data_IF_913101368934
#
_entry.id   IF_913101368934
#
_cell.length_a   1.000
_cell.length_b   1.000
_cell.length_c   1.000
_cell.angle_alpha   90.00
_cell.angle_beta   90.00
_cell.angle_gamma   90.00
#
_symmetry.space_group_name_H-M   'P 1'
#
loop_
_entity.id
_entity.type
_entity.pdbx_description
1 polymer ?
#
# COMPACT_ATOMS: atom_id res chain seq x y z
N UNK A 1 -20.63 -45.59 12.18
CA UNK A 1 -19.92 -45.14 13.29
C UNK A 1 -20.16 -43.45 12.59
N UNK A 2 -20.57 -42.35 13.68
CA UNK A 2 -20.95 -41.06 13.34
C UNK A 2 -19.69 -40.43 14.11
N UNK A 3 -19.02 -39.35 13.19
CA UNK A 3 -18.12 -38.90 13.86
C UNK A 3 -18.63 -37.28 13.27
N UNK A 4 -18.66 -36.28 14.71
CA UNK A 4 -19.64 -35.30 15.19
C UNK A 4 -19.09 -33.95 14.25
N UNK A 5 -19.85 -33.60 13.71
CA UNK A 5 -19.99 -32.09 13.85
C UNK A 5 -19.93 -31.53 14.54
N UNK A 6 -19.51 -30.80 15.54
CA UNK A 6 -19.52 -29.74 16.46
C UNK A 6 -19.13 -28.46 15.87
N UNK A 7 -20.38 -27.78 15.43
CA UNK A 7 -20.66 -26.31 15.56
C UNK A 7 -20.66 -25.62 16.40
N UNK A 8 -19.89 -24.72 16.40
CA UNK A 8 -19.46 -23.71 17.26
C UNK A 8 -20.53 -22.84 17.35
N UNK A 9 -21.47 -23.45 17.99
CA UNK A 9 -22.61 -22.35 18.80
C UNK A 9 -21.72 -21.67 19.80
N UNK A 10 -21.81 -19.98 19.52
CA UNK A 10 -21.76 -18.75 20.28
C UNK A 10 -21.47 -17.73 19.44
N UNK A 11 -22.77 -16.94 19.47
CA UNK A 11 -22.82 -15.95 19.25
C UNK A 11 -24.94 -15.57 19.09
N UNK A 12 -24.99 -15.75 20.47
CA UNK A 12 -26.57 -15.31 20.98
C UNK A 12 -26.68 -14.98 22.25
N UNK A 13 -26.33 -14.07 22.11
CA UNK A 13 -27.36 -12.64 23.02
C UNK A 13 -26.30 -11.41 23.07
N UNK A 14 -26.61 -10.87 21.82
CA UNK A 14 -26.70 -9.02 22.28
C UNK A 14 -27.57 -8.32 21.04
N UNK A 15 -28.55 -7.92 21.05
CA UNK A 15 -29.86 -7.34 20.34
C UNK A 15 -29.31 -6.80 18.76
N UNK A 16 -29.68 -7.77 17.74
CA UNK A 16 -29.94 -7.12 16.43
C UNK A 16 -28.39 -6.65 15.43
N UNK A 17 -27.35 -7.07 15.84
CA UNK A 17 -26.70 -6.68 15.09
C UNK A 17 -26.07 -7.54 13.87
N UNK A 18 -25.99 -7.33 12.80
CA UNK A 18 -25.47 -8.63 12.03
C UNK A 18 -24.22 -7.55 11.20
N UNK A 19 -23.06 -8.05 11.49
CA UNK A 19 -22.01 -7.69 10.92
C UNK A 19 -21.95 -7.89 9.33
N UNK A 20 -22.13 -9.05 8.96
CA UNK A 20 -22.50 -9.29 7.75
C UNK A 20 -23.57 -8.80 6.39
N UNK A 21 -24.24 -7.89 7.05
CA UNK A 21 -25.55 -7.55 6.58
C UNK A 21 -25.12 -5.83 6.46
N UNK A 22 -24.31 -5.31 7.46
CA UNK A 22 -23.97 -4.27 7.13
C UNK A 22 -22.34 -4.67 6.43
N UNK A 23 -21.65 -4.86 5.92
CA UNK A 23 -20.92 -5.16 5.28
C UNK A 23 -21.38 -5.25 3.88
N UNK A 24 -22.20 -6.06 3.99
CA UNK A 24 -22.91 -6.11 2.21
C UNK A 24 -23.72 -4.67 1.91
N UNK A 25 -24.26 -4.31 3.03
CA UNK A 25 -24.73 -2.95 2.83
C UNK A 25 -23.96 -1.74 2.15
N UNK A 26 -22.99 -1.83 2.80
CA UNK A 26 -21.50 -0.61 2.18
C UNK A 26 -20.55 -1.04 1.16
N UNK A 27 -20.67 -2.31 0.95
CA UNK A 27 -20.20 -3.21 -0.54
C UNK A 27 -20.95 -2.73 -1.47
N UNK A 28 -21.96 -2.81 -1.56
CA UNK A 28 -23.39 -2.60 -2.73
C UNK A 28 -23.49 -1.10 -3.01
N UNK A 29 -23.20 -0.16 -1.82
CA UNK A 29 -22.87 1.06 -2.53
C UNK A 29 -22.09 1.36 -3.26
N UNK A 30 -21.23 0.61 -3.59
CA UNK A 30 -19.99 0.75 -4.13
C UNK A 30 -19.50 2.56 -3.62
N UNK A 31 -19.94 3.20 -3.28
CA UNK A 31 -19.02 4.40 -2.59
C UNK A 31 -17.59 4.77 -2.04
N UNK A 32 -17.43 3.02 -0.90
CA UNK A 32 -16.34 2.93 -0.42
C UNK A 32 -16.60 3.65 1.02
N UNK A 33 -15.44 4.08 1.72
CA UNK A 33 -15.20 4.92 2.84
C UNK A 33 -15.62 6.04 2.59
N UNK A 34 -14.64 6.73 1.91
CA UNK A 34 -14.89 8.09 1.10
C UNK A 34 -16.36 8.45 0.68
N UNK A 35 -17.19 7.68 0.34
CA UNK A 35 -18.79 7.98 0.40
C UNK A 35 -19.56 8.19 2.15
N UNK A 36 -19.05 7.45 3.15
CA UNK A 36 -19.83 7.58 4.29
C UNK A 36 -18.91 8.95 4.82
N UNK A 37 -17.54 9.26 4.80
CA UNK A 37 -17.16 10.54 4.97
C UNK A 37 -18.06 11.80 4.52
N UNK A 38 -18.43 11.86 3.32
CA UNK A 38 -18.93 12.69 2.11
C UNK A 38 -20.39 13.07 2.57
N UNK A 39 -20.82 11.32 3.26
CA UNK A 39 -22.14 11.76 3.76
C UNK A 39 -22.74 12.53 5.00
N UNK A 40 -21.10 12.99 5.91
CA UNK A 40 -20.74 13.85 7.16
C UNK A 40 -21.30 12.40 7.77
N UNK A 41 -21.08 11.67 8.03
CA UNK A 41 -21.06 10.73 9.68
C UNK A 41 -20.70 11.10 10.57
N UNK A 42 -20.92 11.54 11.75
CA UNK A 42 -20.88 12.09 13.10
C UNK A 42 -20.14 10.58 13.75
N UNK A 43 -20.74 9.55 13.70
CA UNK A 43 -20.19 8.14 14.46
C UNK A 43 -19.38 7.16 13.44
N UNK A 44 -18.48 6.65 13.72
CA UNK A 44 -18.00 5.42 12.81
C UNK A 44 -19.16 4.32 13.12
N UNK A 45 -19.26 3.60 11.49
CA UNK A 45 -20.02 2.28 11.65
C UNK A 45 -19.25 1.04 12.38
N UNK A 46 -19.82 0.37 12.61
CA UNK A 46 -19.82 -0.76 14.02
C UNK A 46 -18.94 -1.60 13.51
N UNK A 47 -18.89 -1.67 12.28
CA UNK A 47 -18.07 -2.76 11.49
C UNK A 47 -16.64 -2.26 11.43
N UNK A 48 -16.21 -1.01 11.50
CA UNK A 48 -14.68 -0.07 11.63
C UNK A 48 -14.41 -0.22 13.23
N UNK A 49 -15.06 -0.44 13.96
CA UNK A 49 -14.88 -0.07 15.22
C UNK A 49 -13.93 -1.65 15.59
N UNK A 50 -12.59 -1.16 16.19
CA UNK A 50 -11.80 -2.61 16.40
C UNK A 50 -11.86 -2.14 18.31
N UNK A 51 -11.81 -3.36 18.82
CA UNK A 51 -12.26 -3.83 20.26
C UNK A 51 -10.60 -3.54 20.71
N UNK A 52 -9.65 -3.65 20.27
CA UNK A 52 -8.38 -4.29 20.56
C UNK A 52 -7.03 -3.08 19.95
N UNK A 53 -7.74 -1.99 20.07
CA UNK A 53 -6.49 -0.74 19.76
C UNK A 53 -5.46 -0.33 20.11
N UNK A 54 -4.13 -1.52 20.32
CA UNK A 54 -3.32 -1.22 20.86
C UNK A 54 -2.66 0.37 20.05
N UNK A 55 -3.63 1.16 20.68
CA UNK A 55 -2.48 2.94 20.55
C UNK A 55 -0.99 2.50 20.93
N UNK A 56 -0.42 2.72 19.82
CA UNK A 56 0.91 2.62 20.03
C UNK A 56 0.64 3.47 21.43
N UNK A 57 1.39 3.58 22.36
CA UNK A 57 1.62 4.05 23.39
C UNK A 57 2.34 5.42 22.88
N UNK A 58 2.64 6.81 22.92
CA UNK A 58 3.14 7.65 22.56
C UNK A 58 4.49 7.84 22.48
N UNK A 59 5.19 6.57 23.07
CA UNK A 59 6.35 6.51 22.82
C UNK A 59 7.07 5.99 21.29
N UNK A 60 6.48 7.67 20.75
CA UNK A 60 7.18 7.73 19.59
C UNK A 60 9.02 7.82 20.10
N UNK A 61 9.62 6.79 20.08
CA UNK A 61 10.72 6.04 20.39
C UNK A 61 11.33 7.03 18.71
N UNK A 62 11.43 7.93 18.75
CA UNK A 62 12.21 8.31 17.48
C UNK A 62 13.75 7.62 16.90
N UNK A 63 13.10 6.36 16.47
CA UNK A 63 13.56 5.86 15.90
C UNK A 63 13.86 6.19 14.28
N UNK A 64 15.26 6.47 13.45
CA UNK A 64 15.74 7.02 12.59
C UNK A 64 15.59 6.02 11.88
N UNK A 65 14.82 5.88 11.31
CA UNK A 65 14.61 4.71 9.92
C UNK A 65 15.86 5.48 9.15
N UNK A 66 17.34 4.72 8.70
CA UNK A 66 18.07 4.71 7.93
C UNK A 66 17.98 5.47 6.75
N UNK A 67 18.27 6.36 6.28
CA UNK A 67 18.23 6.85 4.93
C UNK A 67 19.35 6.88 4.16
N UNK A 68 19.61 6.58 3.24
CA UNK A 68 20.32 6.20 1.65
C UNK A 68 20.34 6.93 0.80
N UNK A 69 21.33 7.73 0.91
CA UNK A 69 21.66 8.48 -0.54
C UNK A 69 21.96 7.74 -1.53
N UNK A 70 21.13 7.56 -3.03
CA UNK A 70 21.43 7.14 -3.87
C UNK A 70 22.13 8.32 -4.62
N UNK A 71 22.33 9.38 -4.52
CA UNK A 71 22.76 10.33 -5.68
C UNK A 71 24.29 10.09 -6.59
N UNK A 72 25.12 9.44 -5.96
CA UNK A 72 26.51 9.19 -6.10
C UNK A 72 26.43 7.74 -7.33
N UNK A 73 25.26 6.97 -7.10
CA UNK A 73 25.05 6.16 -8.25
C UNK A 73 24.69 6.86 -9.32
N UNK A 74 24.05 7.73 -9.76
CA UNK A 74 23.90 8.61 -10.91
C UNK A 74 25.16 9.51 -11.65
N UNK A 75 26.39 9.83 -11.12
CA UNK A 75 27.18 10.25 -11.42
C UNK A 75 27.97 9.75 -11.64
N UNK A 76 28.81 9.79 -13.51
CA UNK A 76 29.71 9.02 -13.86
C UNK A 76 31.21 9.20 -13.35
N UNK A 77 31.26 10.28 -12.17
CA UNK A 77 32.75 10.21 -11.93
C UNK A 77 32.77 9.80 -10.19
N UNK A 78 31.18 9.74 -9.93
CA UNK A 78 31.22 8.62 -8.19
C UNK A 78 31.02 7.32 -8.75
N UNK A 79 31.43 6.93 -9.97
CA UNK A 79 31.44 5.34 -9.79
C UNK A 79 32.87 4.69 -9.45
N UNK A 80 33.32 5.51 -8.90
CA UNK A 80 34.51 4.71 -7.77
C UNK A 80 33.46 3.45 -6.92
N UNK A 81 34.20 2.19 -7.05
CA UNK A 81 33.58 1.27 -6.62
C UNK A 81 33.62 1.62 -5.26
N UNK A 82 34.31 2.09 -4.66
CA UNK A 82 33.92 2.32 -2.74
C UNK A 82 33.05 3.53 -2.92
N UNK A 83 32.35 4.02 -3.33
CA UNK A 83 31.27 4.88 -3.06
C UNK A 83 30.03 3.88 -3.40
N UNK A 84 29.69 2.65 -4.39
CA UNK A 84 28.52 2.14 -4.45
C UNK A 84 29.00 1.04 -3.36
N UNK A 85 29.91 0.74 -2.80
CA UNK A 85 30.33 -0.31 -1.64
C UNK A 85 29.75 0.08 -0.60
N UNK A 86 29.86 1.36 -0.32
CA UNK A 86 29.22 1.78 0.73
C UNK A 86 27.66 1.81 1.22
N UNK A 87 26.98 2.18 0.00
CA UNK A 87 25.86 2.04 -0.58
C UNK A 87 24.74 0.70 -0.37
N UNK A 88 25.93 -0.27 -0.62
CA UNK A 88 25.33 -1.69 -0.17
C UNK A 88 25.88 -1.89 0.72
N UNK A 89 26.75 -1.65 2.04
CA UNK A 89 26.51 -1.66 2.95
C UNK A 89 25.47 -1.39 3.57
N UNK A 90 25.40 0.24 3.85
CA UNK A 90 24.00 0.45 4.33
C UNK A 90 22.82 -0.09 3.89
N UNK A 91 22.24 -0.15 2.70
CA UNK A 91 21.39 -1.36 2.20
C UNK A 91 21.20 -2.42 3.26
N UNK A 92 22.58 -3.27 2.98
CA UNK A 92 22.75 -4.46 3.77
C UNK A 92 22.47 -4.26 5.30
N UNK A 93 22.89 -3.51 5.77
CA UNK A 93 22.66 -2.93 7.64
C UNK A 93 21.18 -2.70 7.79
N UNK A 94 20.61 -1.51 7.11
CA UNK A 94 19.23 -1.53 7.11
C UNK A 94 18.34 -2.53 7.03
N UNK A 95 18.10 -3.56 5.69
CA UNK A 95 17.46 -4.59 5.87
C UNK A 95 17.79 -5.64 6.66
N UNK A 96 18.84 -6.17 7.44
CA UNK A 96 19.30 -6.90 8.43
C UNK A 96 18.68 -5.86 9.86
N UNK A 97 18.66 -4.75 10.22
CA UNK A 97 18.64 -4.36 11.39
C UNK A 97 16.92 -4.05 11.48
N UNK A 98 16.48 -2.91 10.35
CA UNK A 98 15.23 -2.50 10.25
C UNK A 98 14.34 -3.07 9.28
N UNK A 99 14.66 -4.11 8.29
CA UNK A 99 13.62 -4.26 7.07
C UNK A 99 13.27 -3.29 6.64
N UNK A 100 13.58 -1.91 7.02
CA UNK A 100 13.22 -0.58 6.24
C UNK A 100 13.82 0.83 6.28
N UNK A 101 14.25 1.33 5.07
CA UNK A 101 15.25 2.50 4.94
C UNK A 101 14.73 2.94 4.11
N UNK A 102 14.61 4.42 4.04
CA UNK A 102 14.08 5.51 3.17
C UNK A 102 15.28 5.87 1.74
N UNK A 103 14.88 6.27 1.04
CA UNK A 103 15.96 6.75 0.31
C UNK A 103 15.59 8.12 -0.51
N UNK A 104 17.08 8.53 -0.43
CA UNK A 104 16.88 9.95 -1.33
C UNK A 104 18.02 9.97 -2.29
N UNK A 105 17.91 11.10 -3.29
CA UNK A 105 18.51 11.60 -4.50
C UNK A 105 18.19 10.30 -5.22
N UNK A 106 17.28 9.62 -5.35
CA UNK A 106 16.61 8.40 -6.56
C UNK A 106 16.43 8.50 -7.86
N UNK A 107 16.21 10.06 -8.51
CA UNK A 107 15.77 10.21 -9.77
C UNK A 107 14.59 10.62 -10.14
N UNK A 108 13.57 10.60 -9.51
CA UNK A 108 12.53 10.24 -9.42
C UNK A 108 12.65 12.35 -9.38
N UNK A 109 11.62 12.67 -10.84
CA UNK A 109 11.85 14.47 -10.34
C UNK A 109 10.53 14.23 -9.23
N UNK A 110 10.47 15.06 -8.26
CA UNK A 110 9.24 15.88 -7.60
C UNK A 110 8.02 15.97 -8.43
N UNK A 111 8.00 16.64 -9.23
CA UNK A 111 6.62 16.96 -9.67
C UNK A 111 6.01 15.52 -9.90
N UNK A 112 7.11 14.40 -10.33
CA UNK A 112 5.97 12.93 -10.65
C UNK A 112 5.71 12.63 -9.53
N UNK A 113 6.68 13.01 -8.33
CA UNK A 113 6.72 12.46 -7.19
C UNK A 113 4.52 13.05 -6.75
N UNK A 114 4.66 14.52 -6.66
CA UNK A 114 3.98 15.43 -6.40
C UNK A 114 2.22 14.44 -7.14
N UNK A 115 2.36 14.82 -8.62
CA UNK A 115 1.47 14.19 -9.34
C UNK A 115 0.78 13.29 -9.20
N UNK A 116 1.49 12.25 -8.78
CA UNK A 116 1.25 11.35 -8.06
C UNK A 116 0.51 10.72 -7.25
N UNK A 117 0.91 11.62 -6.19
CA UNK A 117 -0.05 11.80 -5.00
C UNK A 117 -1.48 12.62 -5.01
N UNK A 118 -1.15 13.36 -5.93
CA UNK A 118 -2.66 14.18 -6.23
C UNK A 118 -3.42 13.48 -7.21
N UNK A 119 -2.84 12.85 -8.25
CA UNK A 119 -3.75 11.87 -9.34
C UNK A 119 -4.36 10.47 -8.09
N UNK A 120 -3.60 10.28 -7.24
CA UNK A 120 -4.55 9.29 -6.40
C UNK A 120 -5.31 9.88 -5.51
N UNK A 121 -5.34 11.18 -5.31
CA UNK A 121 -6.40 11.44 -4.51
C UNK A 121 -7.40 12.34 -5.51
N UNK A 122 -7.35 12.90 -6.46
CA UNK A 122 -8.70 13.21 -7.61
C UNK A 122 -9.45 11.76 -7.86
N UNK A 123 -8.59 10.73 -8.12
CA UNK A 123 -9.51 9.41 -8.42
C UNK A 123 -10.03 9.19 -7.46
N UNK A 124 -10.35 9.11 -5.65
CA UNK A 124 -10.55 8.80 -5.25
C UNK A 124 -12.13 10.32 -4.87
N UNK A 125 -12.02 11.15 -5.01
CA UNK A 125 -12.66 12.37 -4.79
C UNK A 125 -13.42 12.72 -6.27
N UNK A 126 -13.01 12.67 -7.17
CA UNK A 126 -13.84 12.13 -8.56
C UNK A 126 -15.47 12.18 -8.49
N UNK A 127 -16.38 12.58 -9.00
CA UNK A 127 -18.09 11.53 -9.15
C UNK A 127 -17.76 10.54 -9.27
N UNK A 128 -19.10 10.50 -8.55
CA UNK A 128 -19.51 9.16 -7.93
C UNK A 128 -19.46 8.24 -8.73
N UNK A 129 -20.44 8.37 -10.06
CA UNK A 129 -20.93 7.64 -11.25
C UNK A 129 -19.55 7.40 -12.00
N UNK A 130 -18.46 8.44 -12.28
CA UNK A 130 -17.40 8.04 -12.54
C UNK A 130 -16.78 7.18 -12.17
N UNK A 131 -16.06 7.17 -10.75
CA UNK A 131 -15.31 6.26 -9.87
C UNK A 131 -15.91 4.95 -9.84
N UNK A 132 -17.54 4.59 -9.74
CA UNK A 132 -17.87 3.29 -9.18
C UNK A 132 -17.64 2.20 -10.52
N UNK A 133 -17.76 2.87 -11.71
CA UNK A 133 -17.00 2.14 -12.67
C UNK A 133 -15.74 1.14 -12.49
N UNK A 134 -15.06 1.86 -12.03
CA UNK A 134 -14.16 0.77 -11.47
C UNK A 134 -14.22 -0.10 -10.35
N UNK A 135 -15.11 0.10 -9.37
CA UNK A 135 -15.42 -0.82 -8.32
C UNK A 135 -15.59 -2.23 -8.44
N UNK A 136 -14.77 -3.11 -7.83
CA UNK A 136 -14.88 -4.20 -8.06
C UNK A 136 -14.56 -5.15 -6.91
N UNK A 137 -14.64 -6.34 -6.76
CA UNK A 137 -14.39 -7.37 -5.91
C UNK A 137 -13.64 -8.57 -7.03
N UNK A 138 -13.71 -8.48 -8.13
CA UNK A 138 -12.56 -9.48 -9.11
C UNK A 138 -11.68 -9.43 -9.17
N UNK A 139 -10.63 -10.12 -8.82
CA UNK A 139 -9.08 -10.03 -8.09
C UNK A 139 -8.71 -10.11 -9.85
N UNK A 140 -9.14 -10.83 -10.92
CA UNK A 140 -8.92 -11.26 -11.94
C UNK A 140 -8.68 -9.75 -12.49
N UNK A 141 -9.09 -8.45 -12.22
CA UNK A 141 -9.46 -7.39 -12.80
C UNK A 141 -7.95 -7.02 -12.69
N UNK A 142 -7.49 -5.98 -14.04
CA UNK A 142 -6.36 -5.60 -13.56
C UNK A 142 -6.23 -3.87 -12.83
N UNK A 143 -7.11 -3.42 -13.10
CA UNK A 143 -7.50 -2.11 -12.57
C UNK A 143 -9.25 -2.07 -11.77
N UNK A 144 -8.79 -1.80 -10.73
CA UNK A 144 -10.30 -1.49 -10.08
C UNK A 144 -9.97 -0.93 -8.40
N UNK A 145 -10.93 -0.91 -7.90
CA UNK A 145 -10.73 -0.06 -6.62
C UNK A 145 -11.97 -0.96 -5.81
N UNK A 146 -11.54 -0.46 -4.23
CA UNK A 146 -12.52 -1.35 -3.34
C UNK A 146 -12.16 -0.56 -2.18
N UNK A 147 -12.98 -0.71 -0.71
CA UNK A 147 -12.72 -0.90 0.39
C UNK A 147 -12.43 -1.71 1.10
N UNK A 148 -11.39 -2.36 1.22
CA UNK A 148 -10.69 -3.01 2.46
C UNK A 148 -10.91 -4.58 1.54
N UNK A 149 -9.49 -5.20 0.78
CA UNK A 149 -9.63 -5.95 -0.26
C UNK A 149 -10.37 -7.80 0.28
N UNK A 150 -9.71 -7.41 1.80
CA UNK A 150 -10.27 -8.60 2.73
C UNK A 150 -11.26 -8.50 3.24
N UNK A 151 -12.61 -7.76 2.62
CA UNK A 151 -13.76 -7.59 3.52
C UNK A 151 -14.51 -8.24 4.15
N UNK A 152 -15.07 -9.05 3.77
CA UNK A 152 -15.66 -10.29 4.41
C UNK A 152 -15.04 -11.47 4.95
N UNK A 153 -13.62 -11.64 4.98
CA UNK A 153 -12.79 -12.34 5.32
C UNK A 153 -11.92 -11.92 6.48
N UNK A 154 -11.88 -11.08 7.16
CA UNK A 154 -11.63 -10.10 7.55
C UNK A 154 -12.05 -10.00 8.93
N UNK A 155 -12.03 -10.05 10.42
CA UNK A 155 -12.25 -9.78 11.60
C UNK A 155 -12.93 -8.19 11.71
N UNK A 156 -11.57 -7.52 11.47
CA UNK A 156 -11.06 -5.99 11.40
C UNK A 156 -11.36 -5.83 10.29
N UNK A 157 -12.04 -4.34 9.44
CA UNK A 157 -11.54 -3.91 8.24
C UNK A 157 -11.32 -2.09 8.67
N UNK A 158 -10.76 -1.45 7.48
CA UNK A 158 -9.42 -0.33 7.80
C UNK A 158 -10.33 0.89 7.38
N UNK A 159 -10.39 2.04 7.98
CA UNK A 159 -10.45 3.21 7.33
C UNK A 159 -10.13 3.95 6.21
N UNK A 160 -10.63 2.54 5.17
CA UNK A 160 -9.17 3.26 3.47
C UNK A 160 -10.00 2.77 2.67
N UNK A 161 -10.02 3.46 1.71
CA UNK A 161 -10.29 2.83 -0.09
C UNK A 161 -9.23 3.25 -0.81
N UNK A 162 -8.71 2.15 -1.68
CA UNK A 162 -7.62 1.78 -2.26
C UNK A 162 -8.40 1.47 -3.72
N UNK A 163 -7.23 2.04 -4.79
CA UNK A 163 -7.25 1.64 -5.78
C UNK A 163 -6.15 0.70 -6.44
N UNK A 164 -6.31 -0.03 -6.92
CA UNK A 164 -5.32 -0.92 -7.61
C UNK A 164 -5.29 -1.23 -9.02
N UNK A 165 -3.78 -1.06 -9.63
CA UNK A 165 -3.57 -1.30 -10.83
C UNK A 165 -2.51 -2.66 -11.07
N UNK A 166 -2.74 -3.02 -11.55
CA UNK A 166 -1.33 -4.30 -11.96
C UNK A 166 -0.93 -4.02 -12.91
N UNK A 167 0.54 -3.75 -13.09
CA UNK A 167 0.84 -3.43 -14.26
C UNK A 167 2.13 -4.42 -15.00
N UNK A 168 2.08 -5.12 -14.10
CA UNK A 168 2.80 -6.69 -14.69
C UNK A 168 2.10 -8.06 -14.13
N UNK A 169 3.07 -9.48 -14.61
CA UNK A 169 3.53 -9.25 -15.87
C UNK A 169 2.85 -9.12 -16.93
N UNK A 170 2.63 -8.80 -18.49
CA UNK A 170 2.36 -8.42 -19.52
C UNK A 170 2.21 -6.82 -19.14
N UNK A 171 2.43 -6.10 -20.70
CA UNK A 171 1.69 -4.83 -20.90
C UNK A 171 0.37 -4.25 -20.37
N UNK A 172 -0.10 -3.32 -19.16
CA UNK A 172 -1.31 -2.81 -19.25
C UNK A 172 -1.52 -2.06 -19.93
N UNK A 173 -2.65 -2.17 -21.05
CA UNK A 173 -3.60 -0.93 -21.69
C UNK A 173 -3.73 0.12 -21.17
N UNK A 174 -2.74 1.38 -21.31
CA UNK A 174 -2.91 2.60 -20.25
C UNK A 174 -4.66 3.06 -20.69
N UNK A 175 -5.51 2.62 -21.57
CA UNK A 175 -7.05 3.11 -21.02
C UNK A 175 -7.92 2.35 -20.30
N UNK A 176 -7.49 1.21 -19.98
CA UNK A 176 -7.81 0.65 -18.83
C UNK A 176 -7.65 1.48 -17.35
N UNK A 177 -6.52 2.35 -17.64
CA UNK A 177 -6.73 3.12 -15.87
C UNK A 177 -7.42 4.32 -16.06
N UNK A 178 -8.00 4.80 -14.85
CA UNK A 178 -9.01 6.04 -14.61
C UNK A 178 -7.99 7.15 -15.31
N UNK A 179 -8.49 7.64 -16.02
CA UNK A 179 -8.43 9.41 -17.08
C UNK A 179 -7.74 10.22 -16.44
N UNK A 180 -8.23 10.43 -15.42
CA UNK A 180 -8.29 11.87 -14.71
C UNK A 180 -6.57 11.11 -13.47
N UNK A 181 -6.21 9.88 -13.54
CA UNK A 181 -4.29 10.09 -13.15
C UNK A 181 -4.04 8.98 -14.26
N UNK A 182 -4.51 8.66 -14.92
CA UNK A 182 -3.56 7.68 -16.39
C UNK A 182 -2.70 7.81 -16.85
N UNK A 183 -1.87 9.60 -16.84
CA UNK A 183 -0.75 9.47 -17.71
C UNK A 183 0.31 9.92 -16.39
N UNK A 184 -0.07 10.48 -15.49
CA UNK A 184 0.83 10.12 -14.49
C UNK A 184 0.87 8.90 -13.74
N UNK A 185 0.32 7.91 -13.47
CA UNK A 185 0.73 6.41 -13.22
C UNK A 185 1.42 5.78 -14.23
N UNK A 186 1.24 6.28 -15.47
CA UNK A 186 2.51 5.63 -16.81
C UNK A 186 3.57 5.59 -16.43
N UNK A 187 3.45 7.22 -16.23
CA UNK A 187 5.01 7.92 -16.07
C UNK A 187 5.60 7.51 -14.25
N UNK A 188 4.55 7.45 -13.37
CA UNK A 188 5.43 7.29 -12.20
C UNK A 188 5.87 5.92 -12.13
N UNK A 189 5.15 4.81 -12.37
CA UNK A 189 5.06 3.38 -12.87
C UNK A 189 6.49 3.11 -13.31
N UNK A 190 7.16 4.19 -14.40
CA UNK A 190 8.33 3.73 -15.64
C UNK A 190 9.40 4.53 -14.46
N UNK A 191 9.46 5.06 -13.54
CA UNK A 191 10.40 5.98 -12.56
C UNK A 191 10.44 5.00 -11.83
N UNK A 192 9.45 4.37 -11.24
CA UNK A 192 9.53 3.19 -9.99
C UNK A 192 10.11 2.00 -10.63
N UNK A 193 9.56 1.51 -11.47
CA UNK A 193 10.19 0.09 -11.77
C UNK A 193 11.55 0.25 -12.16
N UNK A 194 12.28 1.63 -12.94
CA UNK A 194 13.78 1.97 -12.71
C UNK A 194 14.51 2.04 -11.41
N UNK A 195 13.69 2.64 -9.99
CA UNK A 195 14.29 2.64 -9.17
C UNK A 195 14.15 1.22 -8.42
N UNK A 196 13.39 0.43 -8.67
CA UNK A 196 12.86 -0.78 -8.32
C UNK A 196 14.06 -1.96 -8.30
N UNK A 197 14.69 -1.79 -9.60
CA UNK A 197 15.98 -2.22 -10.39
C UNK A 197 16.89 -2.03 -10.14
N UNK A 198 17.37 -0.94 -9.37
CA UNK A 198 18.54 -0.42 -9.01
C UNK A 198 18.10 -0.70 -7.41
N UNK A 199 17.10 -0.85 -7.12
CA UNK A 199 17.45 -1.66 -5.30
C UNK A 199 17.10 -3.11 -5.36
N UNK A 200 17.04 -3.90 -6.43
CA UNK A 200 17.27 -5.09 -6.80
C UNK A 200 18.73 -5.68 -6.81
N UNK A 201 19.41 -4.74 -7.78
CA UNK A 201 20.81 -4.39 -7.99
C UNK A 201 21.46 -4.54 -6.74
N UNK A 202 21.36 -3.30 -6.39
CA UNK A 202 22.07 -3.61 -4.81
C UNK A 202 21.53 -4.11 -3.44
N UNK A 203 20.29 -5.12 -3.68
CA UNK A 203 19.98 -6.00 -2.97
C UNK A 203 21.16 -7.31 -2.99
N UNK A 204 20.98 -7.52 -4.10
CA UNK A 204 21.67 -8.86 -4.78
C UNK A 204 23.25 -8.77 -4.49
N UNK A 205 23.87 -7.46 -4.70
CA UNK A 205 25.07 -7.77 -3.77
C UNK A 205 25.30 -7.36 -2.22
N UNK A 206 24.29 -6.64 -1.60
CA UNK A 206 24.53 -7.00 -0.45
C UNK A 206 24.26 -8.66 0.05
N UNK A 207 23.52 -9.32 -0.74
CA UNK A 207 23.76 -10.57 -0.46
C UNK A 207 25.05 -11.18 -1.16
N UNK A 208 26.00 -10.33 -1.39
CA UNK A 208 27.19 -11.58 -2.51
C UNK A 208 27.10 -11.86 -3.39
N UNK A 209 25.49 -12.10 -4.14
CA UNK A 209 25.03 -12.58 -5.37
C UNK A 209 25.36 -11.43 -6.20
N UNK A 210 25.54 -12.22 -7.34
CA UNK A 210 26.07 -11.53 -9.06
C UNK A 210 24.82 -10.59 -8.90
N UNK A 211 25.16 -9.22 -9.25
CA UNK A 211 24.38 -8.34 -9.66
C UNK A 211 22.77 -8.20 -10.14
N UNK A 212 22.61 -8.88 -11.26
CA UNK A 212 21.56 -8.93 -11.81
C UNK A 212 20.55 -10.02 -11.29
N UNK A 213 21.31 -10.80 -9.90
CA UNK A 213 20.68 -12.32 -9.96
C UNK A 213 18.86 -11.96 -9.18
N UNK A 214 18.33 -11.05 -8.23
CA UNK A 214 17.24 -11.09 -8.03
C UNK A 214 16.41 -10.85 -8.88
N UNK A 215 16.91 -9.85 -10.14
CA UNK A 215 15.83 -9.67 -11.47
C UNK A 215 15.83 -10.65 -11.95
N UNK A 216 16.91 -10.89 -12.57
CA UNK A 216 17.04 -12.06 -14.06
C UNK A 216 16.61 -13.52 -13.41
N UNK A 217 18.01 -13.93 -12.57
CA UNK A 217 17.40 -15.81 -11.89
C UNK A 217 15.89 -15.61 -11.48
N UNK A 218 15.70 -14.99 -10.55
CA UNK A 218 14.81 -14.89 -9.32
C UNK A 218 12.97 -14.38 -10.00
N UNK A 219 13.54 -13.32 -11.04
CA UNK A 219 12.44 -12.86 -11.62
C UNK A 219 11.64 -11.21 -10.23
N UNK A 220 12.16 -10.97 -9.31
CA UNK A 220 11.26 -10.32 -8.96
C UNK A 220 10.97 -9.15 -9.39
N UNK A 221 11.27 -8.68 -10.68
CA UNK A 221 10.60 -7.18 -11.20
C UNK A 221 9.41 -7.82 -11.97
N UNK A 222 9.39 -9.38 -11.99
CA UNK A 222 8.33 -9.50 -13.24
C UNK A 222 6.30 -9.49 -12.40
N UNK A 223 6.40 -8.96 -11.45
CA UNK A 223 5.19 -8.72 -10.91
C UNK A 223 5.06 -7.04 -10.69
N UNK A 224 4.45 -6.28 -10.89
CA UNK A 224 4.25 -4.62 -10.57
C UNK A 224 3.00 -4.35 -10.39
N UNK A 225 2.34 -4.01 -9.20
CA UNK A 225 1.12 -3.65 -8.51
C UNK A 225 1.40 -2.53 -7.83
N UNK A 226 0.87 -1.24 -8.24
CA UNK A 226 0.15 -0.11 -7.49
C UNK A 226 -0.81 -0.19 -6.78
N UNK A 227 -1.02 0.62 -5.57
CA UNK A 227 -1.32 0.65 -4.22
C UNK A 227 -2.08 2.26 -4.14
N UNK A 228 -3.07 2.22 -4.62
CA UNK A 228 -3.14 4.34 -4.10
C UNK A 228 -4.23 4.40 -3.03
N UNK A 229 -3.53 4.21 -1.98
CA UNK A 229 -4.51 4.18 -0.68
C UNK A 229 -5.52 5.53 -0.34
N UNK A 230 -6.14 5.53 -0.22
CA UNK A 230 -6.66 6.75 0.55
C UNK A 230 -7.69 6.72 1.87
N UNK A 231 -7.04 7.77 2.44
CA UNK A 231 -7.48 7.75 3.88
C UNK A 231 -8.36 8.87 4.13
N UNK A 232 -9.75 9.06 3.66
CA UNK A 232 -10.80 9.92 4.94
C UNK A 232 -10.45 10.87 5.73
N UNK A 233 -11.01 11.72 6.07
CA UNK A 233 -11.23 12.10 7.66
C UNK A 233 -12.57 10.83 8.53
N UNK A 234 -11.68 10.68 9.53
CA UNK A 234 -12.57 9.69 10.28
C UNK A 234 -13.25 10.42 11.30
N UNK A 235 -14.81 10.72 11.83
CA UNK A 235 -15.41 11.04 12.76
C UNK A 235 -14.75 10.70 14.20
N UNK A 236 -14.44 9.48 14.44
CA UNK A 236 -13.69 8.96 15.71
C UNK A 236 -12.54 8.14 15.27
N UNK A 237 -11.20 8.76 14.86
CA UNK A 237 -9.95 8.29 14.65
C UNK A 237 -9.31 7.43 15.54
N UNK A 238 -10.06 7.66 16.83
CA UNK A 238 -9.62 6.69 18.35
C UNK A 238 -10.27 5.22 17.77
N UNK A 239 -10.79 4.77 17.15
CA UNK A 239 -12.23 3.93 17.23
C UNK A 239 -11.40 2.90 16.18
N UNK A 240 -10.56 3.68 15.21
CA UNK A 240 -10.22 2.36 14.10
C UNK A 240 -8.85 2.35 13.48
N UNK A 241 -8.55 2.11 12.64
CA UNK A 241 -6.84 2.08 11.92
C UNK A 241 -7.54 2.33 10.65
N UNK A 242 -6.59 3.17 9.58
CA UNK A 242 -6.13 3.07 8.33
C UNK A 242 -5.56 2.43 7.46
N UNK A 243 -4.81 1.29 8.60
CA UNK A 243 -4.42 -0.07 8.05
C UNK A 243 -4.26 -0.93 8.97
N UNK A 244 -4.37 -1.69 9.48
CA UNK A 244 -3.49 -2.82 10.75
C UNK A 244 -2.37 -3.51 10.31
N UNK A 245 -1.51 -3.51 11.76
CA UNK A 245 -0.12 -4.36 11.69
C UNK A 245 -0.33 -5.58 10.49
N UNK A 246 0.63 -5.29 9.60
CA UNK A 246 1.08 -6.33 8.75
C UNK A 246 2.60 -6.75 8.22
N UNK A 247 2.74 -7.36 7.12
CA UNK A 247 4.07 -7.30 6.41
C UNK A 247 3.26 -7.52 4.76
N UNK A 248 4.23 -7.26 4.23
CA UNK A 248 3.96 -6.97 2.84
C UNK A 248 4.10 -8.15 2.18
N UNK A 249 3.30 -8.65 1.21
CA UNK A 249 3.69 -10.30 0.56
C UNK A 249 4.41 -9.98 -0.69
N UNK A 250 4.93 -8.46 -1.27
CA UNK A 250 5.85 -8.34 -2.20
C UNK A 250 7.31 -8.43 -1.57
N UNK A 251 8.31 -9.05 -2.99
CA UNK A 251 9.28 -8.73 -2.56
C UNK A 251 10.32 -7.73 -1.58
N UNK A 252 9.64 -6.34 -2.67
CA UNK A 252 9.90 -4.66 -2.39
C UNK A 252 8.82 -3.99 -2.64
N UNK A 253 8.48 -3.20 -1.68
CA UNK A 253 7.68 -2.39 -1.59
C UNK A 253 8.34 -0.86 -1.31
N UNK A 254 8.50 -0.08 -2.54
CA UNK A 254 8.46 1.16 -2.43
C UNK A 254 7.44 1.94 -2.16
N UNK A 255 7.44 2.59 -0.90
CA UNK A 255 5.91 3.33 -0.45
C UNK A 255 6.87 5.08 -0.66
N UNK A 256 5.18 6.01 -1.05
CA UNK A 256 5.44 7.30 -1.57
C UNK A 256 3.96 7.58 -1.01
N UNK A 257 4.54 8.40 0.84
CA UNK A 257 3.25 8.97 1.39
C UNK A 257 3.28 10.77 1.66
N UNK A 258 1.87 11.37 1.44
CA UNK A 258 2.19 12.87 1.64
C UNK A 258 2.37 13.06 2.95
N UNK A 259 2.19 14.51 3.53
CA UNK A 259 3.17 15.07 4.31
C UNK A 259 2.62 14.40 5.82
N UNK A 260 1.16 14.04 5.41
CA UNK A 260 0.38 13.58 7.01
C UNK A 260 1.09 13.16 7.46
N UNK A 261 1.39 11.72 7.09
CA UNK A 261 1.84 10.69 7.58
C UNK A 261 1.44 9.93 8.09
N UNK A 262 1.67 9.30 9.37
CA UNK A 262 0.63 8.70 10.19
C UNK A 262 1.07 6.93 9.96
N UNK A 263 2.18 5.97 9.29
CA UNK A 263 2.85 5.11 9.10
C UNK A 263 3.30 4.58 10.59
N UNK A 264 3.24 3.85 10.94
CA UNK A 264 4.11 3.59 12.56
C UNK A 264 4.60 2.15 11.65
N UNK A 265 6.54 1.59 12.04
CA UNK A 265 6.89 0.76 12.32
C UNK A 265 6.84 0.19 13.61
N UNK A 266 6.75 -1.12 13.63
CA UNK A 266 6.56 -2.26 14.61
C UNK A 266 7.78 -3.26 14.76
N UNK A 267 8.34 -3.21 15.68
CA UNK A 267 9.41 -3.76 15.34
C UNK A 267 9.09 -5.14 15.76
#
# INVERSE_FOLDING_TARGET
MASDEQETQADHEHGGYDRYKELKLLDETKQGVKGLADAGLSKLPRIFIQDNLNTCSSHANNANIPVIDLGSLHHEQGNSSSSRNEIIEKVKDACEKWGFFQVVNHDIPQRVLDEMLDGVRRFHEQDFEVKKQFYSRDVSKRVFYNTNFHLYTTSEINWRDTLYCRLAPGPLDPHQLPSICRDITVEYSDHVKKLGLTLLELLSEALGLERSYLNKDIGCAEGVLILGHYYPPCPEPELTLGTNSHTDIGFVTILLQDQVGGLSILP
#
